data_IF_744521061911
#
_entry.id   IF_744521061911
#
_cell.length_a   1.000
_cell.length_b   1.000
_cell.length_c   1.000
_cell.angle_alpha   90.00
_cell.angle_beta   90.00
_cell.angle_gamma   90.00
#
_symmetry.space_group_name_H-M   'P 1'
#
loop_
_entity.id
_entity.type
_entity.pdbx_description
1 polymer ?
#
# COMPACT_ATOMS: atom_id res chain seq x y z
N UNK A 1 -1.39 -6.18 5.96
CA UNK A 1 -0.71 -6.08 5.10
C UNK A 1 -1.53 -6.52 3.84
N UNK A 2 -2.28 -7.46 3.54
CA UNK A 2 -2.64 -7.86 2.59
C UNK A 2 -4.25 -7.20 2.16
N UNK A 3 -4.71 -6.55 3.31
CA UNK A 3 -5.96 -5.70 3.35
C UNK A 3 -5.56 -4.07 2.71
N UNK A 4 -4.29 -4.04 2.73
CA UNK A 4 -3.40 -2.53 2.97
C UNK A 4 -3.00 -2.16 1.26
N UNK A 5 -2.79 -3.36 0.66
CA UNK A 5 -1.92 -3.53 -0.51
C UNK A 5 -3.41 -3.69 -1.60
N UNK A 6 -4.38 -4.29 -0.97
CA UNK A 6 -5.83 -4.40 -2.13
C UNK A 6 -6.46 -2.64 -1.90
N UNK A 7 -6.36 -1.82 -0.78
CA UNK A 7 -6.73 -0.87 -0.85
C UNK A 7 -6.41 0.01 -1.65
N UNK A 8 -4.69 -0.04 -2.02
CA UNK A 8 -3.75 0.65 -2.84
C UNK A 8 -4.10 0.60 -3.88
N UNK A 9 -4.30 -1.16 -4.69
CA UNK A 9 -5.13 -1.40 -5.69
C UNK A 9 -6.12 -0.95 -5.81
N UNK A 10 -6.78 -0.86 -5.20
CA UNK A 10 -8.28 -0.28 -5.54
C UNK A 10 -8.49 1.23 -5.67
N UNK A 11 -7.43 1.76 -5.27
CA UNK A 11 -7.11 3.44 -5.62
C UNK A 11 -6.73 3.54 -6.35
N UNK A 12 -5.64 2.90 -6.71
CA UNK A 12 -5.08 2.93 -8.32
C UNK A 12 -5.54 3.07 -9.37
N UNK A 13 -6.39 1.69 -9.32
CA UNK A 13 -7.94 1.13 -10.48
C UNK A 13 -8.57 2.64 -10.66
N UNK A 14 -8.93 3.46 -9.05
CA UNK A 14 -10.21 4.57 -9.45
C UNK A 14 -9.20 5.77 -9.79
N UNK A 15 -8.06 6.38 -9.99
CA UNK A 15 -7.37 7.35 -10.23
C UNK A 15 -7.26 6.57 -11.96
N UNK A 16 -7.54 5.44 -12.35
CA UNK A 16 -7.26 5.10 -13.68
C UNK A 16 -5.66 4.05 -14.08
N UNK A 17 -5.01 3.82 -13.16
CA UNK A 17 -3.94 3.05 -13.22
C UNK A 17 -4.45 1.86 -12.71
N UNK A 18 -4.14 1.16 -14.05
CA UNK A 18 -4.26 -1.08 -13.75
C UNK A 18 -2.96 -1.42 -13.56
N UNK A 19 -2.85 -2.47 -12.85
CA UNK A 19 -1.68 -3.29 -12.92
C UNK A 19 -0.43 -3.01 -12.34
N UNK A 20 -0.30 -1.63 -11.59
CA UNK A 20 1.19 -1.20 -11.30
C UNK A 20 1.49 -1.84 -9.92
N UNK A 21 2.88 -1.67 -10.29
CA UNK A 21 3.49 -2.48 -8.91
C UNK A 21 3.60 -2.10 -7.54
N UNK A 22 3.65 -2.42 -6.70
CA UNK A 22 3.26 -2.38 -5.38
C UNK A 22 4.70 -2.57 -4.83
N UNK A 23 5.22 -1.75 -3.88
CA UNK A 23 6.59 -1.68 -2.90
C UNK A 23 6.31 -1.85 -1.67
N UNK A 24 6.52 -3.06 -1.04
CA UNK A 24 6.17 -3.12 0.57
C UNK A 24 7.90 -2.98 0.94
N UNK A 25 8.23 -1.79 1.88
CA UNK A 25 8.70 -1.35 2.68
C UNK A 25 9.04 -2.19 4.27
N UNK A 26 9.85 -2.47 4.38
CA UNK A 26 10.54 -3.23 5.71
C UNK A 26 11.49 -2.72 5.91
N UNK A 27 11.72 -2.67 7.65
CA UNK A 27 12.45 -2.69 8.27
C UNK A 27 13.55 -4.00 8.28
N UNK A 28 15.25 -3.86 8.44
CA UNK A 28 15.77 -4.66 8.67
C UNK A 28 15.52 -5.46 10.23
N UNK A 29 15.00 -5.89 10.52
CA UNK A 29 14.82 -6.78 12.03
C UNK A 29 14.67 -8.25 11.89
N UNK A 30 14.86 -9.07 13.02
CA UNK A 30 14.57 -10.81 13.46
C UNK A 30 13.14 -10.79 13.06
N UNK A 31 12.43 -10.08 13.26
CA UNK A 31 10.77 -10.39 12.63
C UNK A 31 10.28 -10.32 11.94
N UNK A 32 10.75 -9.27 10.86
CA UNK A 32 11.09 -9.38 9.41
C UNK A 32 11.84 -10.67 8.53
N UNK A 33 12.99 -10.59 9.27
CA UNK A 33 13.71 -12.03 8.45
C UNK A 33 12.54 -13.02 8.71
N UNK A 34 12.19 -13.53 9.98
CA UNK A 34 11.60 -14.96 10.01
C UNK A 34 10.32 -14.57 9.43
N UNK A 35 9.50 -13.96 9.48
CA UNK A 35 7.99 -13.67 8.55
C UNK A 35 7.90 -13.30 7.84
N UNK A 36 9.16 -12.98 6.54
CA UNK A 36 8.83 -12.75 5.67
C UNK A 36 8.99 -13.99 4.33
N UNK A 37 9.26 -14.86 4.61
CA UNK A 37 9.14 -16.00 3.42
C UNK A 37 6.83 -16.59 3.75
N UNK A 38 6.46 -16.30 5.02
CA UNK A 38 5.70 -16.50 4.90
C UNK A 38 4.23 -15.58 4.48
N UNK A 39 4.97 -13.85 5.07
CA UNK A 39 4.34 -12.81 4.00
C UNK A 39 4.45 -12.95 2.69
N UNK A 40 5.19 -13.37 1.57
CA UNK A 40 5.34 -13.63 0.48
C UNK A 40 4.46 -14.70 0.17
N UNK A 41 4.45 -15.87 0.94
CA UNK A 41 3.29 -16.56 0.66
C UNK A 41 2.24 -16.58 0.53
N UNK A 42 1.78 -16.10 1.65
CA UNK A 42 0.31 -15.42 1.88
C UNK A 42 -0.01 -14.30 0.87
N UNK A 43 0.80 -13.56 0.25
CA UNK A 43 0.36 -12.79 -1.08
C UNK A 43 0.18 -13.76 -2.01
N UNK A 44 1.16 -14.71 -2.53
CA UNK A 44 0.75 -15.78 -3.92
C UNK A 44 -0.04 -16.24 -3.90
N UNK A 45 -0.77 -16.57 -2.12
CA UNK A 45 -1.88 -17.46 -2.12
C UNK A 45 -2.99 -16.60 -2.11
N UNK A 46 -3.25 -15.46 -2.34
CA UNK A 46 -4.18 -14.14 -2.34
C UNK A 46 -3.84 -13.72 -4.09
N UNK A 47 -3.63 -14.36 -4.64
CA UNK A 47 -3.17 -13.89 -5.90
C UNK A 47 -2.13 -12.57 -6.30
N UNK A 48 -1.85 -12.61 -5.90
CA UNK A 48 -0.28 -11.38 -5.59
C UNK A 48 0.41 -11.65 -7.08
N UNK A 49 1.40 -11.17 -7.55
CA UNK A 49 2.61 -11.32 -8.45
C UNK A 49 3.70 -10.83 -7.62
N UNK A 50 4.41 -11.68 -7.37
CA UNK A 50 5.78 -10.85 -6.29
C UNK A 50 6.67 -11.13 -7.47
N UNK A 51 7.51 -10.03 -7.35
CA UNK A 51 8.34 -9.19 -8.28
C UNK A 51 9.88 -8.98 -7.48
N UNK A 52 11.08 -8.51 -8.59
CA UNK A 52 11.92 -7.70 -7.99
C UNK A 52 11.53 -6.37 -7.67
N UNK A 53 12.35 -5.72 -6.82
CA UNK A 53 12.31 -4.53 -6.39
C UNK A 53 12.29 -3.68 -7.50
N UNK A 54 13.39 -3.47 -8.29
CA UNK A 54 14.25 -3.26 -8.92
C UNK A 54 13.34 -2.53 -10.29
N UNK A 55 13.11 -3.91 -10.90
CA UNK A 55 11.70 -3.89 -11.49
C UNK A 55 10.53 -3.53 -11.28
N UNK A 56 9.67 -3.25 -10.00
CA UNK A 56 9.12 -2.39 -9.46
C UNK A 56 8.82 -1.13 -9.75
N UNK A 57 10.69 -0.64 -9.21
CA UNK A 57 11.02 0.91 -9.37
C UNK A 57 10.77 1.32 -11.13
N UNK A 58 11.06 0.61 -12.19
CA UNK A 58 10.80 0.65 -13.26
C UNK A 58 9.38 1.05 -14.07
N UNK A 59 8.18 1.37 -13.05
CA UNK A 59 6.98 1.35 -13.20
C UNK A 59 6.49 3.01 -13.70
N UNK A 60 5.70 3.30 -14.68
CA UNK A 60 5.83 4.39 -15.13
C UNK A 60 4.89 5.60 -14.28
N UNK A 61 4.18 4.75 -13.28
CA UNK A 61 3.69 5.73 -12.17
C UNK A 61 4.43 6.54 -11.21
N UNK A 62 5.83 6.19 -11.39
CA UNK A 62 6.89 7.30 -10.68
C UNK A 62 7.18 8.04 -11.50
N UNK A 63 6.62 8.30 -12.72
CA UNK A 63 7.01 9.41 -13.71
C UNK A 63 5.83 11.38 -12.70
N UNK A 64 4.99 10.11 -12.15
CA UNK A 64 3.82 11.46 -11.49
C UNK A 64 4.71 12.46 -10.65
N UNK A 65 4.69 13.91 -10.39
CA UNK A 65 5.06 14.02 -9.44
C UNK A 65 3.72 15.37 -9.01
N UNK A 66 3.37 14.91 -8.08
CA UNK A 66 2.55 15.57 -7.12
C UNK A 66 2.86 16.71 -6.46
N UNK A 67 2.24 17.49 -6.35
CA UNK A 67 2.36 19.27 -6.32
C UNK A 67 1.55 19.22 -4.72
N UNK A 68 1.24 18.81 -4.20
CA UNK A 68 -0.02 18.88 -3.07
C UNK A 68 1.32 18.60 -2.05
N UNK A 69 1.25 18.67 -0.57
CA UNK A 69 2.48 19.10 0.87
C UNK A 69 2.27 17.95 0.64
N UNK A 70 3.68 16.93 0.95
CA UNK A 70 3.95 15.79 1.01
C UNK A 70 4.25 15.90 2.82
N UNK A 71 3.08 14.68 3.13
CA UNK A 71 2.67 14.26 4.45
C UNK A 71 3.40 12.92 4.51
N UNK A 72 3.83 12.33 4.20
CA UNK A 72 4.93 11.05 4.02
C UNK A 72 4.53 9.67 3.71
N UNK A 73 3.48 9.90 2.65
CA UNK A 73 3.12 8.81 2.49
C UNK A 73 3.06 7.69 0.68
N UNK A 74 1.94 7.33 0.40
CA UNK A 74 2.32 6.32 -0.93
C UNK A 74 2.17 7.77 -2.11
N UNK A 75 2.53 7.47 -3.01
CA UNK A 75 3.02 8.20 -4.73
C UNK A 75 0.79 8.63 -4.41
N UNK A 76 0.37 6.88 -4.52
CA UNK A 76 -1.23 6.93 -4.83
C UNK A 76 -1.81 7.86 -4.17
N UNK A 77 -1.85 7.93 -2.57
CA UNK A 77 -2.52 8.58 -1.98
C UNK A 77 -2.17 10.27 -2.71
N UNK A 78 -0.54 10.29 -2.25
CA UNK A 78 -0.96 11.97 -2.67
C UNK A 78 -1.79 12.43 -4.01
N UNK A 79 -1.55 11.60 -4.80
CA UNK A 79 -2.21 11.81 -6.59
C UNK A 79 -3.57 11.65 -6.14
N UNK A 80 -4.26 10.82 -5.56
CA UNK A 80 -5.76 10.87 -5.00
C UNK A 80 -6.17 12.52 -4.34
N UNK A 81 -5.09 12.57 -3.47
CA UNK A 81 -5.47 13.69 -2.69
C UNK A 81 -5.62 15.28 -3.48
N UNK A 82 -4.52 14.66 -4.65
CA UNK A 82 -4.33 16.08 -5.51
C UNK A 82 -6.07 16.11 -6.45
N UNK A 83 -6.31 14.91 -6.66
CA UNK A 83 -7.36 15.19 -7.68
C UNK A 83 -8.57 15.84 -7.26
N UNK A 84 -8.60 15.37 -6.05
CA UNK A 84 -9.98 16.52 -5.09
C UNK A 84 -11.12 15.74 -5.17
N UNK A 85 -11.12 14.81 -5.65
CA UNK A 85 -12.10 12.74 -6.10
C UNK A 85 -12.26 12.78 -5.11
N UNK A 86 -11.51 11.95 -3.95
CA UNK A 86 -11.43 10.88 -3.09
C UNK A 86 -11.65 11.80 -1.75
N UNK A 87 -12.09 13.38 -1.83
CA UNK A 87 -12.02 13.99 -0.14
C UNK A 87 -13.32 13.44 1.01
N UNK A 88 -12.99 13.17 1.94
CA UNK A 88 -13.63 12.25 2.93
C UNK A 88 -13.69 10.61 2.68
N UNK A 89 -13.09 10.38 1.56
CA UNK A 89 -13.07 8.50 1.56
C UNK A 89 -12.01 8.30 1.72
N UNK A 90 -10.62 9.38 1.71
CA UNK A 90 -9.12 8.69 1.35
C UNK A 90 -8.76 8.32 3.30
N UNK A 91 -8.24 7.10 3.36
CA UNK A 91 -7.37 6.64 4.53
C UNK A 91 -6.69 7.74 5.33
N UNK A 92 -7.12 8.14 6.89
CA UNK A 92 -5.93 8.82 7.56
C UNK A 92 -4.33 8.45 6.99
N UNK A 93 -3.56 9.47 6.18
CA UNK A 93 -2.75 9.04 5.90
C UNK A 93 -1.34 8.52 7.05
N UNK A 94 -1.47 8.79 8.20
CA UNK A 94 -0.70 8.33 8.83
C UNK A 94 -1.45 7.05 9.69
N UNK A 95 -2.39 6.10 9.20
CA UNK A 95 -2.80 5.01 9.33
C UNK A 95 -2.77 4.61 10.76
N UNK A 96 -3.71 5.06 11.89
CA UNK A 96 -4.23 4.71 12.71
C UNK A 96 -4.60 4.05 13.14
N UNK A 97 -4.57 3.34 14.34
CA UNK A 97 -5.73 2.58 15.24
C UNK A 97 -7.26 1.98 14.54
N UNK A 98 -7.40 3.37 14.52
CA UNK A 98 -8.66 3.18 13.69
C UNK A 98 -9.18 1.92 12.61
N UNK A 99 -8.74 1.32 11.83
CA UNK A 99 -8.61 0.52 11.19
C UNK A 99 -8.32 -0.81 11.34
N UNK A 100 -7.32 -0.64 12.12
CA UNK A 100 -6.72 -1.88 12.72
C UNK A 100 -7.21 -2.64 13.66
N UNK A 101 -7.53 -1.40 14.94
CA UNK A 101 -7.99 -2.14 16.26
C UNK A 101 -9.37 -2.53 16.42
N UNK A 102 -10.39 -2.70 15.45
CA UNK A 102 -11.17 -3.38 15.52
C UNK A 102 -11.48 -4.70 15.00
N UNK A 103 -10.58 -4.98 14.18
CA UNK A 103 -10.00 -5.97 13.71
C UNK A 103 -8.88 -7.12 14.56
N UNK A 104 -8.09 -6.17 15.36
CA UNK A 104 -7.37 -7.20 16.51
C UNK A 104 -7.76 -7.52 17.24
N UNK A 105 -9.26 -6.48 18.10
CA UNK A 105 -9.74 -7.35 19.18
C UNK A 105 -11.00 -8.27 18.96
N UNK A 106 -11.61 -8.05 17.65
CA UNK A 106 -11.74 -9.74 17.20
C UNK A 106 -11.00 -10.91 17.24
N UNK A 107 -9.65 -10.75 16.66
CA UNK A 107 -8.50 -11.51 17.45
C UNK A 107 -8.32 -11.88 18.47
N UNK A 108 -8.33 -11.26 19.23
CA UNK A 108 -8.12 -11.39 20.80
C UNK A 108 -6.90 -10.91 21.07
N UNK A 109 -6.11 -9.81 20.17
CA UNK A 109 -5.08 -9.13 20.11
C UNK A 109 -5.05 -8.03 20.32
#
# INVERSE_FOLDING_TARGET
>A
MLSRATYYEKLSGKLGYEGIHHVILLHHNLAAALFLGDLIQHFKNNGWLVTDADLAYEDPIYSNFPTNVPAGESLIWALAKQSGKFEGTLRYPAEDGEYEKPLMDKLGL
#
